data_IF_879383297050
#
_entry.id   IF_879383297050
#
_cell.length_a   1.000
_cell.length_b   1.000
_cell.length_c   1.000
_cell.angle_alpha   90.00
_cell.angle_beta   90.00
_cell.angle_gamma   90.00
#
_symmetry.space_group_name_H-M   'P 1'
#
loop_
_entity.id
_entity.type
_entity.pdbx_description
1 polymer ?
#
# COMPACT_ATOMS: atom_id res chain seq x y z
N UNK A 1 -12.41 24.31 78.29
CA UNK A 1 -12.31 25.10 77.24
C UNK A 1 -11.09 24.59 75.97
N UNK A 2 -11.42 23.47 75.29
CA UNK A 2 -10.77 23.34 74.24
C UNK A 2 -11.56 23.27 73.11
N UNK A 3 -11.38 23.85 72.00
CA UNK A 3 -11.89 23.66 70.64
C UNK A 3 -10.54 23.02 69.82
N UNK A 4 -10.51 21.85 68.65
CA UNK A 4 -10.00 21.44 67.97
C UNK A 4 -10.20 22.38 66.26
N UNK A 5 -9.00 22.72 66.55
CA UNK A 5 -8.53 23.34 65.48
C UNK A 5 -8.74 22.41 64.07
N UNK A 6 -9.60 23.12 63.12
CA UNK A 6 -9.49 22.03 61.32
C UNK A 6 -8.52 22.24 60.99
N UNK A 7 -7.75 21.69 60.77
CA UNK A 7 -6.45 22.12 59.36
C UNK A 7 -6.90 21.36 58.25
N UNK A 8 -7.40 22.73 57.40
CA UNK A 8 -7.22 21.72 55.78
C UNK A 8 -6.44 21.86 55.17
N UNK A 9 -5.67 21.14 54.82
CA UNK A 9 -4.65 20.79 53.84
C UNK A 9 -5.51 19.90 52.78
N UNK A 10 -5.40 21.32 51.56
CA UNK A 10 -5.91 20.78 50.28
C UNK A 10 -4.75 20.22 50.01
N UNK A 11 -4.33 19.23 48.90
CA UNK A 11 -3.59 18.55 47.96
C UNK A 11 -3.51 19.53 46.61
N UNK A 12 -2.52 20.59 46.82
CA UNK A 12 -2.14 21.01 45.30
C UNK A 12 -1.79 20.06 44.67
N UNK A 13 -2.48 19.49 43.64
CA UNK A 13 -2.61 18.78 42.57
C UNK A 13 -1.76 19.49 41.75
N UNK A 14 -0.07 19.27 41.15
CA UNK A 14 0.56 19.84 40.47
C UNK A 14 -0.24 19.34 38.99
N UNK A 15 -0.64 19.99 38.15
CA UNK A 15 -1.12 19.47 37.47
C UNK A 15 0.18 19.71 36.36
N UNK A 16 0.96 18.44 36.06
CA UNK A 16 2.29 18.02 35.00
C UNK A 16 1.40 18.19 33.56
N UNK A 17 1.62 19.48 33.12
CA UNK A 17 1.34 19.63 31.97
C UNK A 17 2.36 19.18 31.08
N UNK A 18 2.28 18.21 30.15
CA UNK A 18 3.17 17.64 29.49
C UNK A 18 4.35 19.15 27.83
N UNK A 19 5.70 18.91 28.04
CA UNK A 19 6.05 20.03 27.32
C UNK A 19 5.40 20.87 26.52
N UNK A 20 5.20 21.72 25.85
CA UNK A 20 4.68 22.55 24.69
C UNK A 20 4.71 21.70 23.09
N UNK A 21 5.70 21.03 23.10
CA UNK A 21 6.20 20.56 22.02
C UNK A 21 5.76 19.42 21.98
N UNK A 22 5.52 18.24 23.14
CA UNK A 22 4.57 17.23 23.53
C UNK A 22 3.50 17.33 23.30
N UNK A 23 3.02 18.14 23.43
CA UNK A 23 1.45 18.58 23.44
C UNK A 23 0.53 18.80 21.85
N UNK A 24 1.65 19.70 21.14
CA UNK A 24 1.80 20.07 19.70
C UNK A 24 1.77 19.05 18.66
N UNK A 25 2.47 18.11 19.27
CA UNK A 25 2.69 16.58 18.42
C UNK A 25 1.41 15.56 19.06
N UNK A 26 0.98 15.87 19.86
CA UNK A 26 0.05 14.96 20.10
C UNK A 26 -1.49 15.53 19.86
N UNK A 27 -1.59 16.67 19.45
CA UNK A 27 -3.01 17.47 19.12
C UNK A 27 -2.87 17.26 17.42
N UNK A 28 -1.40 17.76 16.80
CA UNK A 28 -1.33 17.05 15.42
C UNK A 28 -2.09 15.30 15.20
N UNK A 29 -1.55 14.68 16.12
CA UNK A 29 -1.77 12.98 16.09
C UNK A 29 -3.01 12.82 16.02
N UNK A 30 -4.11 13.45 17.07
CA UNK A 30 -5.57 13.74 17.44
C UNK A 30 -6.16 13.91 16.10
N UNK A 31 -6.14 15.38 15.48
CA UNK A 31 -6.41 16.13 14.34
C UNK A 31 -6.46 15.18 12.72
N UNK A 32 -4.94 14.68 12.70
CA UNK A 32 -5.06 13.58 11.83
C UNK A 32 -5.84 12.31 12.15
N UNK A 33 -6.08 11.45 13.42
CA UNK A 33 -6.95 11.05 13.75
C UNK A 33 -8.74 11.29 13.40
N UNK A 34 -8.60 11.98 13.78
CA UNK A 34 -10.00 13.10 13.44
C UNK A 34 -10.89 13.22 11.94
N UNK A 35 -9.69 13.57 11.11
CA UNK A 35 -9.80 13.93 9.67
C UNK A 35 -8.65 13.82 9.35
N UNK A 36 -8.55 12.73 8.16
CA UNK A 36 -7.17 11.71 7.52
C UNK A 36 -6.90 12.99 6.33
N UNK A 37 -7.58 13.01 5.63
CA UNK A 37 -7.82 14.27 4.52
C UNK A 37 -7.56 15.82 4.75
N UNK A 38 -7.40 16.44 5.76
CA UNK A 38 -7.31 17.63 6.03
C UNK A 38 -6.17 18.62 7.28
N UNK A 39 -5.42 17.89 7.95
CA UNK A 39 -4.74 18.85 8.39
C UNK A 39 -3.48 19.55 7.77
N UNK A 40 -3.84 20.65 6.91
CA UNK A 40 -3.42 21.38 5.65
C UNK A 40 -1.93 22.02 5.84
N UNK A 41 -1.42 20.74 6.81
CA UNK A 41 0.23 21.08 6.64
C UNK A 41 0.91 19.58 5.78
N UNK A 42 1.75 20.16 4.90
CA UNK A 42 2.44 19.04 4.19
C UNK A 42 3.41 17.98 5.55
N UNK A 43 3.09 16.73 5.12
CA UNK A 43 4.08 15.75 5.77
C UNK A 43 3.57 14.34 5.63
N UNK A 44 4.43 13.40 6.36
CA UNK A 44 3.79 12.28 6.06
C UNK A 44 2.55 11.93 6.41
N UNK A 45 1.42 10.90 6.03
CA UNK A 45 0.07 10.52 6.27
C UNK A 45 0.14 8.93 6.16
N UNK A 46 -0.91 8.01 6.21
CA UNK A 46 -1.31 7.16 5.85
C UNK A 46 -2.58 6.89 5.37
N UNK A 47 -2.79 6.45 3.98
CA UNK A 47 -4.05 5.86 3.26
C UNK A 47 -5.14 5.55 3.94
N UNK A 48 -6.30 5.88 3.93
CA UNK A 48 -7.72 5.20 5.07
C UNK A 48 -8.67 4.86 4.06
N UNK A 49 -9.66 4.21 4.30
CA UNK A 49 -10.63 3.84 3.74
C UNK A 49 -11.34 5.32 3.08
N UNK A 50 -11.16 6.23 3.51
CA UNK A 50 -11.71 7.44 3.18
C UNK A 50 -10.77 8.32 2.26
N UNK A 51 -9.33 7.99 2.19
CA UNK A 51 -8.95 9.01 1.35
C UNK A 51 -9.07 8.70 -0.33
N UNK A 52 -9.28 9.74 -0.60
CA UNK A 52 -9.90 10.40 -2.22
C UNK A 52 -8.74 9.83 -3.16
N UNK A 53 -7.93 9.31 -2.57
CA UNK A 53 -6.91 8.68 -3.88
C UNK A 53 -6.69 7.47 -3.62
N UNK A 54 -7.40 6.46 -3.04
CA UNK A 54 -7.53 5.12 -2.68
C UNK A 54 -8.16 4.33 -4.06
N UNK A 55 -7.46 3.82 -5.19
CA UNK A 55 -7.85 4.04 -6.56
C UNK A 55 -7.39 2.73 -7.15
N UNK A 56 -8.26 1.98 -8.21
CA UNK A 56 -8.20 1.53 -9.13
C UNK A 56 -7.56 1.75 -10.13
N UNK A 57 -6.30 0.96 -10.88
CA UNK A 57 -6.09 1.78 -12.19
C UNK A 57 -7.51 1.73 -13.34
N UNK A 58 -6.88 2.89 -14.24
CA UNK A 58 -8.26 3.31 -14.87
C UNK A 58 -9.24 2.17 -15.98
N UNK A 59 -10.43 2.46 -16.11
CA UNK A 59 -11.06 2.24 -17.52
C UNK A 59 -11.23 3.65 -17.91
N UNK A 60 -11.14 3.51 -19.39
CA UNK A 60 -11.46 5.32 -20.31
C UNK A 60 -13.04 5.71 -20.09
N UNK A 61 -13.04 6.72 -19.62
CA UNK A 61 -14.27 7.76 -19.21
C UNK A 61 -14.28 7.93 -17.67
N UNK A 62 -13.80 7.09 -17.04
CA UNK A 62 -14.32 7.43 -15.45
C UNK A 62 -12.78 8.49 -14.71
N UNK A 63 -14.23 9.41 -14.08
CA UNK A 63 -13.29 10.73 -13.46
C UNK A 63 -12.94 10.19 -12.07
N UNK A 64 -12.53 9.31 -12.00
CA UNK A 64 -11.83 8.60 -10.68
C UNK A 64 -10.56 8.31 -10.77
N UNK A 65 -9.78 9.43 -9.75
CA UNK A 65 -8.77 8.36 -9.17
C UNK A 65 -7.28 8.43 -9.94
N UNK A 66 -6.43 9.19 -9.60
CA UNK A 66 -5.31 9.24 -10.07
C UNK A 66 -4.08 8.39 -9.53
N UNK A 67 -3.58 7.48 -10.24
CA UNK A 67 -2.17 6.67 -9.65
C UNK A 67 -1.07 7.37 -8.90
N UNK A 68 0.01 7.69 -8.11
CA UNK A 68 1.04 8.42 -8.26
C UNK A 68 2.09 8.99 -9.00
N UNK A 69 1.86 9.98 -9.32
CA UNK A 69 2.46 10.74 -10.57
C UNK A 69 4.18 10.34 -10.62
N UNK A 70 4.66 10.08 -9.89
CA UNK A 70 6.09 9.61 -9.68
C UNK A 70 6.31 8.21 -9.81
N UNK A 71 6.08 7.72 -9.53
CA UNK A 71 6.09 6.25 -9.88
C UNK A 71 4.73 5.28 -10.36
N UNK A 72 4.20 6.02 -10.71
CA UNK A 72 2.97 4.73 -11.58
C UNK A 72 1.70 3.90 -10.62
N UNK A 73 2.56 3.91 -9.79
CA UNK A 73 1.32 3.27 -8.55
C UNK A 73 0.12 3.19 -7.61
N UNK A 74 -0.60 2.75 -7.47
CA UNK A 74 -1.90 2.62 -7.28
C UNK A 74 -1.96 3.23 -5.63
N UNK A 75 -2.35 3.93 -5.18
CA UNK A 75 -2.34 4.08 -3.68
C UNK A 75 -3.49 2.80 -3.04
N UNK A 76 -2.69 2.06 -2.18
CA UNK A 76 -3.74 1.10 -1.14
C UNK A 76 -3.86 1.03 -0.17
N UNK A 77 -4.66 0.75 0.44
CA UNK A 77 -4.89 0.93 2.48
C UNK A 77 -3.98 0.61 2.71
N UNK A 78 -3.51 1.62 4.02
CA UNK A 78 -2.18 2.06 4.71
C UNK A 78 -0.90 2.31 3.80
N UNK A 79 -1.06 2.69 2.85
CA UNK A 79 0.54 2.89 2.52
C UNK A 79 0.66 4.34 3.32
N UNK A 80 2.08 4.04 3.18
CA UNK A 80 2.65 5.33 4.17
C UNK A 80 2.55 6.42 3.03
N UNK A 81 2.38 7.94 3.28
CA UNK A 81 2.25 8.69 1.64
C UNK A 81 2.84 10.02 1.91
N UNK A 82 3.39 10.64 1.11
CA UNK A 82 3.22 12.58 1.58
C UNK A 82 2.66 13.08 0.97
N UNK A 83 2.00 13.93 1.77
CA UNK A 83 1.19 15.56 1.43
C UNK A 83 1.64 16.30 1.12
N UNK A 84 1.47 17.26 -0.11
CA UNK A 84 1.70 18.28 -0.42
C UNK A 84 0.42 19.15 -0.62
N UNK A 85 0.68 20.04 -0.08
CA UNK A 85 -0.88 21.23 -0.61
C UNK A 85 -0.09 22.49 -0.69
N UNK A 86 -0.86 23.40 -1.74
CA UNK A 86 -0.55 24.52 -2.65
C UNK A 86 -0.66 25.60 -1.40
N UNK A 87 -0.39 27.08 -1.71
CA UNK A 87 -0.33 28.20 -0.95
C UNK A 87 -1.60 28.59 -0.43
N UNK A 88 -2.42 28.02 -0.97
CA UNK A 88 -3.46 28.65 -0.36
C UNK A 88 -4.71 27.27 0.05
N UNK A 89 -3.77 26.36 1.07
CA UNK A 89 -3.93 25.36 1.81
C UNK A 89 -4.75 23.89 1.18
N UNK A 90 -5.13 23.91 -0.15
CA UNK A 90 -5.40 23.06 -0.90
C UNK A 90 -4.47 21.69 -1.24
N UNK A 91 -4.75 20.50 -0.78
CA UNK A 91 -4.18 19.34 -1.37
C UNK A 91 -3.87 19.10 -2.88
N UNK A 92 -2.14 19.35 -3.11
CA UNK A 92 -1.69 19.33 -4.64
C UNK A 92 -1.18 18.21 -4.82
N UNK A 93 -0.76 17.45 -4.12
CA UNK A 93 -0.42 15.88 -4.31
C UNK A 93 -0.32 15.33 -3.43
N UNK A 94 0.11 14.29 -3.68
CA UNK A 94 0.33 12.59 -2.93
C UNK A 94 1.03 11.45 -3.53
N UNK A 95 2.44 11.48 -2.76
CA UNK A 95 3.23 10.89 -3.04
C UNK A 95 3.18 9.76 -2.38
N UNK A 96 3.44 8.32 -2.74
CA UNK A 96 4.48 7.07 -1.77
C UNK A 96 5.09 7.71 -0.85
N UNK A 97 5.21 7.21 0.02
CA UNK A 97 6.39 7.66 1.63
C UNK A 97 7.09 5.99 1.71
N UNK A 98 7.00 5.28 0.96
CA UNK A 98 7.36 3.82 1.61
C UNK A 98 8.17 3.75 0.23
N UNK A 99 9.86 3.17 1.25
CA UNK A 99 11.30 3.46 1.08
C UNK A 99 11.41 2.44 0.08
N UNK A 100 10.80 1.33 -0.26
CA UNK A 100 10.73 0.06 -1.83
C UNK A 100 10.36 0.90 -2.83
N UNK A 101 9.70 2.21 -2.80
CA UNK A 101 9.35 2.58 -3.99
C UNK A 101 9.98 4.18 -4.39
N UNK A 102 10.49 4.23 -5.52
CA UNK A 102 11.48 5.50 -6.58
C UNK A 102 10.62 6.73 -5.93
N UNK A 103 9.14 6.87 -5.37
CA UNK A 103 8.56 8.27 -5.01
C UNK A 103 8.79 8.38 -4.14
N UNK A 104 9.57 8.29 -2.86
CA UNK A 104 9.82 8.25 -1.73
C UNK A 104 11.18 9.51 -1.30
N UNK A 105 10.31 10.14 -1.38
CA UNK A 105 11.46 11.71 -2.15
C UNK A 105 12.05 11.87 -0.44
N UNK A 106 12.34 10.90 0.76
CA UNK A 106 12.98 11.44 1.51
C UNK A 106 14.39 10.18 1.90
N UNK A 107 14.28 9.16 1.55
CA UNK A 107 15.00 8.48 1.42
C UNK A 107 16.50 8.29 0.63
N UNK A 108 17.31 8.75 1.33
CA UNK A 108 18.80 9.04 0.55
C UNK A 108 19.24 7.94 -0.07
N UNK A 109 20.16 8.16 -0.90
CA UNK A 109 19.94 7.28 -1.87
C UNK A 109 21.15 6.11 -1.31
N UNK A 110 21.55 6.33 -0.23
CA UNK A 110 22.91 5.23 0.28
C UNK A 110 21.56 4.14 1.81
N UNK A 111 19.94 4.59 1.70
CA UNK A 111 19.03 3.92 2.47
C UNK A 111 18.14 3.08 1.48
N UNK A 112 17.97 3.09 0.49
CA UNK A 112 17.34 2.16 -0.57
C UNK A 112 18.00 1.38 -0.41
N UNK A 113 17.00 0.14 -0.23
CA UNK A 113 18.02 -1.50 -0.11
C UNK A 113 18.01 -2.05 -1.39
N UNK A 114 19.02 -2.11 -1.58
CA UNK A 114 19.62 -2.45 -3.01
C UNK A 114 18.40 -3.79 -3.61
N UNK A 115 18.35 -3.63 -4.73
CA UNK A 115 17.07 -4.43 -5.19
C UNK A 115 17.58 -5.90 -5.59
N UNK A 116 19.10 -6.01 -5.77
CA UNK A 116 19.46 -7.81 -5.87
C UNK A 116 19.54 -8.24 -4.58
N UNK A 117 20.20 -7.48 -3.60
CA UNK A 117 20.14 -7.70 -1.87
C UNK A 117 18.48 -8.55 -2.10
N UNK A 118 17.62 -7.80 -2.06
CA UNK A 118 16.50 -8.49 -1.60
C UNK A 118 16.03 -9.22 -2.63
N UNK A 119 15.58 -9.13 -4.13
CA UNK A 119 16.00 -10.51 -4.57
C UNK A 119 16.42 -11.63 -4.32
N UNK A 120 18.06 -11.87 -3.99
CA UNK A 120 19.30 -12.79 -3.13
C UNK A 120 17.82 -13.37 -2.22
N UNK A 121 17.42 -12.30 -1.39
CA UNK A 121 17.14 -12.86 -0.04
C UNK A 121 15.46 -13.87 -0.16
N UNK A 122 14.90 -13.25 -1.34
CA UNK A 122 13.38 -13.55 -1.53
C UNK A 122 13.74 -14.84 -2.26
N UNK A 123 14.48 -14.57 -3.13
CA UNK A 123 15.01 -16.50 -3.66
C UNK A 123 15.62 -17.47 -2.66
N UNK A 124 16.37 -16.95 -1.49
CA UNK A 124 16.31 -18.03 -0.66
C UNK A 124 15.01 -18.44 -0.14
N UNK A 125 13.72 -17.57 0.36
CA UNK A 125 12.65 -17.92 0.75
C UNK A 125 11.78 -18.67 -0.17
N UNK A 126 11.49 -18.52 -1.37
CA UNK A 126 10.45 -19.11 -2.27
C UNK A 126 11.69 -20.47 -2.76
N UNK A 127 12.89 -20.99 -1.93
CA UNK A 127 13.45 -21.90 -1.94
C UNK A 127 13.43 -22.90 -0.97
N UNK A 128 13.18 -22.40 0.17
CA UNK A 128 12.70 -22.76 1.48
C UNK A 128 11.49 -23.30 1.67
N UNK A 129 10.06 -22.46 0.99
CA UNK A 129 8.66 -22.60 0.74
C UNK A 129 8.75 -22.22 -0.65
N UNK A 130 8.37 -23.69 -1.44
CA UNK A 130 8.32 -23.39 -2.76
C UNK A 130 6.82 -23.42 -2.80
N UNK A 131 6.31 -22.48 -3.98
CA UNK A 131 4.78 -22.40 -4.32
C UNK A 131 4.48 -23.85 -4.29
N UNK A 132 3.24 -24.48 -4.38
CA UNK A 132 2.65 -25.20 -4.97
C UNK A 132 2.26 -25.68 -6.43
N UNK A 133 2.67 -26.73 -6.85
CA UNK A 133 2.64 -27.04 -8.60
C UNK A 133 0.92 -26.63 -9.07
N UNK A 134 0.63 -26.31 -8.34
CA UNK A 134 -0.86 -26.43 -9.26
C UNK A 134 -1.15 -24.86 -9.44
N UNK A 135 -0.52 -24.07 -9.10
CA UNK A 135 -0.47 -22.39 -9.58
C UNK A 135 0.24 -21.89 -9.98
N UNK A 136 0.11 -20.99 -11.21
CA UNK A 136 1.63 -20.52 -11.92
C UNK A 136 1.77 -19.31 -10.86
N UNK A 137 2.55 -19.31 -9.59
CA UNK A 137 2.61 -18.50 -8.36
C UNK A 137 3.82 -18.28 -8.87
N UNK A 138 4.12 -16.80 -9.20
CA UNK A 138 5.45 -15.94 -9.33
C UNK A 138 5.28 -15.11 -8.31
N UNK A 139 7.04 -14.69 -7.77
CA UNK A 139 7.34 -13.59 -7.38
C UNK A 139 7.98 -12.33 -8.14
N UNK A 140 7.49 -11.76 -7.55
CA UNK A 140 7.80 -9.88 -8.87
C UNK A 140 9.12 -9.84 -8.50
N UNK A 141 10.11 -10.06 -9.37
CA UNK A 141 11.70 -9.90 -9.38
C UNK A 141 11.62 -8.38 -10.41
N UNK A 142 12.71 -7.79 -10.07
CA UNK A 142 12.99 -6.52 -11.11
C UNK A 142 13.14 -7.26 -12.83
N UNK A 143 12.70 -6.86 -13.59
CA UNK A 143 12.47 -6.23 -14.63
C UNK A 143 11.45 -7.43 -15.40
N UNK A 144 10.64 -8.08 -14.15
CA UNK A 144 9.66 -8.81 -14.71
C UNK A 144 8.30 -7.95 -15.50
N UNK A 145 8.30 -8.52 -16.51
CA UNK A 145 7.04 -8.08 -17.99
C UNK A 145 5.77 -7.52 -16.81
N UNK A 146 5.37 -8.35 -16.08
CA UNK A 146 3.98 -8.05 -15.03
C UNK A 146 4.16 -6.95 -13.85
N UNK A 147 4.59 -6.59 -14.17
CA UNK A 147 5.49 -5.19 -13.20
C UNK A 147 5.02 -3.66 -14.34
N UNK A 148 4.78 -4.18 -15.66
CA UNK A 148 5.02 -2.81 -16.64
C UNK A 148 5.87 -1.95 -16.43
N UNK A 149 5.74 -1.21 -17.58
CA UNK A 149 6.54 0.16 -17.49
C UNK A 149 6.45 1.33 -16.11
N UNK A 150 7.21 2.17 -15.72
CA UNK A 150 6.85 3.18 -14.97
C UNK A 150 5.84 4.42 -15.32
N UNK A 151 5.69 4.46 -16.31
CA UNK A 151 4.21 4.88 -17.44
C UNK A 151 3.73 4.65 -17.10
N UNK A 152 3.65 3.01 -17.38
CA UNK A 152 1.90 2.58 -17.63
C UNK A 152 2.37 1.09 -17.00
N UNK A 153 2.19 0.65 -15.93
CA UNK A 153 2.15 0.11 -14.43
C UNK A 153 0.76 -0.85 -15.04
N UNK A 154 0.90 -2.29 -15.21
CA UNK A 154 -0.15 -3.76 -15.07
C UNK A 154 -0.72 -3.36 -14.05
N UNK A 155 -1.79 -4.05 -13.82
CA UNK A 155 -2.44 -4.23 -12.59
C UNK A 155 -3.30 -5.16 -12.00
N UNK A 156 -3.55 -5.64 -10.77
CA UNK A 156 -4.69 -6.67 -10.76
C UNK A 156 -5.48 -6.85 -11.14
N UNK A 157 -6.28 -7.95 -11.89
CA UNK A 157 -7.25 -8.00 -12.49
C UNK A 157 -8.57 -7.75 -11.49
N UNK A 158 -8.40 -8.03 -11.03
CA UNK A 158 -9.34 -8.23 -9.39
C UNK A 158 -9.34 -7.05 -8.91
N UNK A 159 -8.27 -6.52 -7.82
CA UNK A 159 -8.74 -5.34 -7.10
C UNK A 159 -8.10 -4.12 -7.88
N UNK A 160 -7.63 -4.46 -9.63
CA UNK A 160 -6.81 -3.34 -10.19
C UNK A 160 -5.90 -1.95 -9.64
N UNK A 161 -5.55 -2.71 -8.27
CA UNK A 161 -4.12 -2.17 -7.61
C UNK A 161 -3.45 -2.35 -8.76
N UNK A 162 -2.25 -1.52 -8.87
CA UNK A 162 -0.74 -2.23 -9.68
C UNK A 162 0.29 -3.10 -8.64
N UNK A 163 1.39 -4.01 -9.14
CA UNK A 163 1.48 -4.60 -9.07
C UNK A 163 2.84 -3.98 -8.11
N UNK A 164 3.91 -4.33 -7.24
CA UNK A 164 4.93 -3.76 -6.92
C UNK A 164 6.06 -5.14 -7.13
N UNK A 165 7.46 -4.40 -7.04
CA UNK A 165 8.59 -5.67 -6.77
C UNK A 165 8.13 -6.59 -5.17
N UNK A 166 8.78 -7.84 -5.31
CA UNK A 166 8.65 -8.73 -5.02
C UNK A 166 7.36 -9.14 -4.24
N UNK A 167 6.00 -8.98 -4.87
CA UNK A 167 4.90 -9.17 -4.47
C UNK A 167 4.46 -10.81 -5.04
N UNK A 168 3.66 -11.65 -4.41
CA UNK A 168 3.73 -13.00 -5.20
C UNK A 168 2.41 -12.71 -6.00
N UNK A 169 2.20 -13.32 -7.00
CA UNK A 169 0.98 -12.90 -7.95
C UNK A 169 0.61 -14.51 -8.92
N UNK A 170 -0.52 -14.97 -9.34
CA UNK A 170 -0.63 -15.70 -9.97
C UNK A 170 -0.62 -15.12 -11.17
N UNK A 171 -0.26 -15.89 -12.28
CA UNK A 171 -0.54 -15.75 -14.05
C UNK A 171 -0.81 -16.27 -14.75
N UNK A 172 -1.66 -15.69 -15.77
CA UNK A 172 -1.98 -16.80 -16.91
C UNK A 172 -1.18 -18.01 -17.38
N UNK A 173 -1.20 -18.97 -17.09
CA UNK A 173 -0.55 -19.84 -18.27
C UNK A 173 -0.66 -20.01 -19.65
N UNK A 174 -1.56 -19.16 -20.30
CA UNK A 174 -2.05 -19.50 -21.54
C UNK A 174 -1.68 -18.97 -22.27
N UNK A 175 -0.22 -17.70 -22.36
CA UNK A 175 0.35 -17.66 -23.14
C UNK A 175 1.32 -16.60 -22.57
N UNK A 176 2.19 -16.93 -21.72
CA UNK A 176 3.54 -16.41 -20.83
C UNK A 176 4.33 -15.79 -22.03
N UNK A 177 4.53 -15.95 -23.29
CA UNK A 177 4.97 -15.29 -24.33
C UNK A 177 4.21 -14.53 -25.23
N UNK A 178 3.19 -14.20 -25.05
CA UNK A 178 1.97 -13.49 -25.70
C UNK A 178 1.75 -12.29 -24.97
N UNK A 179 2.45 -11.13 -25.18
CA UNK A 179 2.48 -9.58 -24.39
C UNK A 179 0.86 -9.19 -24.60
N UNK A 180 -0.33 -10.02 -24.94
CA UNK A 180 -1.48 -9.86 -24.70
C UNK A 180 -2.39 -10.66 -23.35
N UNK A 181 -1.23 -11.58 -22.82
CA UNK A 181 -2.05 -12.58 -21.84
C UNK A 181 -0.92 -12.00 -20.40
N UNK A 182 -0.82 -11.21 -20.69
CA UNK A 182 0.22 -10.65 -18.95
C UNK A 182 -1.07 -10.30 -17.74
N UNK A 183 -1.76 -10.96 -17.96
CA UNK A 183 -2.65 -10.73 -17.00
C UNK A 183 -2.74 -11.72 -15.75
N UNK A 184 -2.22 -11.08 -14.36
CA UNK A 184 -2.02 -11.46 -13.16
C UNK A 184 -2.92 -11.09 -12.21
N UNK A 185 -2.93 -11.37 -11.05
CA UNK A 185 -4.14 -11.91 -9.59
C UNK A 185 -2.73 -11.62 -8.86
N UNK A 186 -3.03 -10.61 -7.49
CA UNK A 186 -2.42 -10.55 -6.13
C UNK A 186 -2.86 -12.09 -5.66
N UNK A 187 -1.64 -12.81 -5.17
CA UNK A 187 -1.76 -13.98 -4.38
C UNK A 187 -0.40 -13.61 -3.15
N UNK A 188 -0.30 -12.84 -2.55
CA UNK A 188 0.97 -12.39 -1.47
C UNK A 188 -0.58 -11.82 -0.10
N UNK A 189 -0.10 -13.62 0.63
CA UNK A 189 -0.95 -13.64 2.10
C UNK A 189 0.06 -12.40 3.52
N UNK A 190 1.35 -12.49 3.24
CA UNK A 190 2.31 -11.75 4.30
C UNK A 190 1.77 -10.53 3.94
N UNK A 191 1.32 -9.77 2.95
CA UNK A 191 1.24 -8.62 2.35
C UNK A 191 -0.35 -8.18 2.49
N UNK A 192 -1.05 -9.14 3.01
CA UNK A 192 -2.81 -8.83 2.76
C UNK A 192 -3.36 -9.12 1.76
N UNK A 193 -2.58 -9.57 0.43
CA UNK A 193 -2.96 -9.20 -0.36
C UNK A 193 -3.66 -11.13 -1.23
N UNK A 194 -4.79 -11.12 -1.08
CA UNK A 194 -5.43 -12.89 -1.06
C UNK A 194 -6.20 -12.48 -2.25
N UNK A 195 -5.82 -11.51 -3.07
CA UNK A 195 -7.00 -11.81 -4.19
C UNK A 195 -7.15 -13.06 -5.34
N UNK A 196 -6.39 -13.59 -5.39
CA UNK A 196 -6.75 -14.92 -6.24
C UNK A 196 -7.88 -15.97 -5.35
N UNK A 197 -7.25 -16.22 -4.23
CA UNK A 197 -8.36 -16.73 -3.05
C UNK A 197 -9.41 -16.61 -3.48
N UNK A 198 -10.02 -15.08 -2.98
CA UNK A 198 -11.13 -14.73 -2.83
C UNK A 198 -12.09 -14.86 -4.14
N UNK A 199 -10.80 -14.34 -5.45
CA UNK A 199 -11.86 -14.69 -6.92
C UNK A 199 -12.24 -16.00 -6.89
N UNK A 200 -11.40 -16.79 -6.24
CA UNK A 200 -11.21 -18.91 -6.61
C UNK A 200 -13.05 -19.25 -6.10
N UNK A 201 -12.96 -18.71 -4.95
CA UNK A 201 -13.97 -18.85 -4.15
C UNK A 201 -15.54 -18.60 -4.60
N UNK A 202 -15.11 -17.29 -5.45
CA UNK A 202 -16.77 -17.01 -5.95
C UNK A 202 -16.98 -17.57 -7.23
N UNK A 203 -15.92 -18.25 -7.97
CA UNK A 203 -16.22 -19.35 -9.02
C UNK A 203 -16.95 -20.41 -9.33
N UNK A 204 -18.03 -20.38 -9.66
CA UNK A 204 -18.81 -22.07 -9.78
C UNK A 204 -17.89 -23.23 -10.96
N UNK A 205 -16.95 -22.51 -12.02
CA UNK A 205 -16.30 -22.97 -12.83
C UNK A 205 -15.17 -23.15 -13.37
N UNK A 206 -14.59 -24.66 -14.28
CA UNK A 206 -13.28 -25.25 -14.11
C UNK A 206 -12.87 -23.95 -15.79
N UNK A 207 -12.83 -22.66 -15.57
CA UNK A 207 -12.34 -22.19 -16.75
C UNK A 207 -11.02 -21.16 -16.35
N UNK A 208 -10.14 -21.17 -17.71
CA UNK A 208 -9.27 -20.42 -17.48
C UNK A 208 -9.34 -19.11 -16.82
N UNK A 209 -8.71 -18.79 -15.76
CA UNK A 209 -9.64 -17.05 -14.68
C UNK A 209 -9.59 -16.04 -15.73
N UNK A 210 -8.71 -15.24 -16.90
CA UNK A 210 -8.35 -14.67 -17.37
C UNK A 210 -8.29 -14.51 -19.12
N UNK A 211 -8.76 -15.49 -19.19
CA UNK A 211 -9.52 -15.64 -21.27
C UNK A 211 -11.11 -16.42 -21.07
N UNK A 212 -11.44 -16.47 -19.97
CA UNK A 212 -12.39 -17.50 -20.09
C UNK A 212 -12.36 -18.78 -20.91
N UNK A 213 -11.54 -19.07 -21.90
CA UNK A 213 -11.33 -20.69 -22.04
C UNK A 213 -11.45 -21.66 -21.39
N UNK A 214 -11.66 -23.21 -21.31
CA UNK A 214 -11.81 -23.87 -21.18
C UNK A 214 -10.28 -24.24 -21.13
N UNK A 215 -9.65 -25.02 -20.22
CA UNK A 215 -8.31 -25.64 -19.60
C UNK A 215 -8.52 -26.72 -20.15
N UNK A 216 -7.92 -27.01 -21.70
CA UNK A 216 -7.76 -28.38 -21.86
C UNK A 216 -7.23 -29.63 -21.18
N UNK A 217 -7.71 -30.33 -20.41
CA UNK A 217 -7.35 -31.12 -19.64
C UNK A 217 -5.98 -31.85 -20.31
N UNK A 218 -4.79 -31.52 -19.39
CA UNK A 218 -3.92 -32.91 -20.09
C UNK A 218 -4.11 -34.56 -18.81
#
# INVERSE_FOLDING_TARGET
MTGPQQGGGLDESVATSAPPEVSSAFDRGQQRGENPQVAGADGPASTTLDSRWLGTWRRPGDRRRAPCRVCGHTFRLDDTVYLRHSADGKLADVTHHLRNLPCSGHATPSEMPDPRAQAAFFRGVDAADPSPDTLHTMRLMPDDPALGHPRQRNACFVCRHTFRLFETVVVCPCSPQDRGCLKAVHQDPARGLGCFEQWRSDLKVVQCPMNFRTLKGS
#
